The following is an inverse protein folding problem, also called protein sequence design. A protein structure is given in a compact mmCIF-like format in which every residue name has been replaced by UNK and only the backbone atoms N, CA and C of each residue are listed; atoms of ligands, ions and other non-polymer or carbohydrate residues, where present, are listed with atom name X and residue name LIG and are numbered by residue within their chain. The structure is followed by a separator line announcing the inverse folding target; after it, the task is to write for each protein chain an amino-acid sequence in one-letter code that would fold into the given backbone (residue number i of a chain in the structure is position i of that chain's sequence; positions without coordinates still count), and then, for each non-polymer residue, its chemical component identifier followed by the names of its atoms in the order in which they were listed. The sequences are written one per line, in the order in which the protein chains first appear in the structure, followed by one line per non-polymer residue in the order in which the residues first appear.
data_IF_205224036037
#
_entry.id   IF_205224036037
#
_cell.length_a   1.000
_cell.length_b   1.000
_cell.length_c   1.000
_cell.angle_alpha   90.00
_cell.angle_beta   90.00
_cell.angle_gamma   90.00
#
_symmetry.space_group_name_H-M   'P 1'
#
loop_
_entity.id
_entity.type
_entity.pdbx_description
1 polymer ?
#
# COMPACT_ATOMS: atom_id res chain seq x y z
N UNK A 1 16.89 34.25 20.73
CA UNK A 1 15.78 33.39 21.99
C UNK A 1 14.56 31.74 21.69
N UNK A 2 14.08 32.25 20.14
CA UNK A 2 13.70 31.21 19.48
C UNK A 2 14.24 29.43 19.52
N UNK A 3 16.06 29.79 19.10
CA UNK A 3 16.71 28.34 19.34
C UNK A 3 17.43 27.90 20.64
N UNK A 4 17.39 28.22 21.72
CA UNK A 4 17.20 28.26 23.11
C UNK A 4 15.92 27.78 23.25
N UNK A 5 15.02 27.80 22.75
CA UNK A 5 13.39 27.32 23.42
C UNK A 5 13.25 26.34 22.91
N UNK A 6 13.59 25.93 21.52
CA UNK A 6 13.49 24.82 20.77
C UNK A 6 14.81 23.49 21.18
N UNK A 7 15.81 24.39 21.62
CA UNK A 7 17.20 23.17 22.53
C UNK A 7 16.28 22.91 23.74
N UNK A 8 15.70 23.90 24.45
CA UNK A 8 14.95 23.61 26.14
C UNK A 8 13.67 22.38 26.09
N UNK A 9 12.87 23.08 24.38
CA UNK A 9 12.10 21.90 24.04
C UNK A 9 12.62 20.83 24.00
N UNK A 10 13.44 20.58 23.19
CA UNK A 10 14.27 18.71 23.11
C UNK A 10 14.70 18.21 24.68
N UNK A 11 15.34 18.82 25.21
CA UNK A 11 15.81 18.75 26.35
C UNK A 11 14.52 17.97 27.42
N UNK A 12 13.71 18.91 27.08
CA UNK A 12 12.53 18.53 28.02
C UNK A 12 11.71 16.98 27.28
N UNK A 13 11.49 17.00 26.26
CA UNK A 13 11.26 15.70 25.74
C UNK A 13 12.01 14.51 25.98
N UNK A 14 13.48 14.38 25.92
CA UNK A 14 14.32 13.18 26.20
C UNK A 14 13.72 13.28 27.18
N UNK A 15 14.29 13.59 28.39
CA UNK A 15 14.01 13.44 29.45
C UNK A 15 12.45 12.93 30.18
N UNK A 16 11.32 13.70 29.54
CA UNK A 16 10.24 12.70 29.33
C UNK A 16 9.66 11.68 29.02
N UNK A 17 10.77 11.39 27.80
CA UNK A 17 10.69 10.21 27.12
C UNK A 17 11.94 9.14 27.78
N UNK A 18 12.79 9.89 28.53
CA UNK A 18 13.05 8.98 29.88
C UNK A 18 12.47 7.91 31.02
N UNK A 19 11.91 9.30 31.67
CA UNK A 19 10.60 8.92 32.71
C UNK A 19 9.88 8.15 31.99
N UNK A 20 9.19 8.11 30.99
CA UNK A 20 8.08 7.25 30.52
C UNK A 20 8.95 5.52 30.12
N UNK A 21 10.32 5.68 29.57
CA UNK A 21 10.72 4.38 29.44
C UNK A 21 11.49 4.02 30.68
N UNK A 22 10.22 3.43 31.44
CA UNK A 22 10.45 2.18 32.26
C UNK A 22 10.98 0.53 31.76
N UNK A 23 11.34 -0.32 32.62
CA UNK A 23 12.05 -1.29 32.34
C UNK A 23 12.34 -2.08 30.68
N UNK A 24 10.31 -1.86 29.76
CA UNK A 24 10.45 -2.10 29.11
C UNK A 24 11.37 -1.67 27.58
N UNK A 25 11.67 -0.65 27.96
CA UNK A 25 12.67 0.60 26.49
C UNK A 25 14.11 0.03 26.72
N UNK A 26 14.26 -0.93 27.61
CA UNK A 26 15.79 -1.60 27.39
C UNK A 26 15.67 -2.29 25.92
N UNK A 27 14.85 -2.71 25.30
CA UNK A 27 14.35 -4.31 24.64
C UNK A 27 13.75 -3.39 22.98
N UNK A 28 13.54 -1.87 22.94
CA UNK A 28 13.36 -1.49 21.83
C UNK A 28 14.99 -0.40 21.41
N UNK A 29 14.83 -0.85 20.44
CA UNK A 29 15.56 -0.45 19.49
C UNK A 29 15.60 1.28 19.11
N UNK A 30 16.33 2.47 19.63
CA UNK A 30 16.13 3.90 19.94
C UNK A 30 15.82 4.12 17.84
N UNK A 31 14.64 4.44 17.54
CA UNK A 31 14.31 5.03 16.80
C UNK A 31 15.57 5.40 15.66
N UNK A 32 16.29 5.26 14.95
CA UNK A 32 17.54 5.68 14.16
C UNK A 32 16.68 6.30 13.10
N UNK A 33 16.31 7.40 13.19
CA UNK A 33 15.11 8.74 12.49
C UNK A 33 16.36 8.91 11.07
N UNK A 34 17.62 9.35 11.57
CA UNK A 34 17.97 9.88 10.60
C UNK A 34 18.98 9.17 9.37
N UNK A 35 19.15 7.72 10.45
CA UNK A 35 19.35 6.55 9.13
C UNK A 35 17.86 6.39 8.20
N UNK A 36 16.98 5.82 8.58
CA UNK A 36 16.03 5.70 8.12
C UNK A 36 15.43 7.14 7.10
N UNK A 37 15.93 7.86 7.41
CA UNK A 37 15.37 9.10 6.62
C UNK A 37 16.73 9.32 5.39
N UNK A 38 17.66 8.64 5.79
CA UNK A 38 18.92 8.46 4.93
C UNK A 38 18.92 7.47 3.80
N UNK A 39 18.28 6.53 4.05
CA UNK A 39 18.19 5.26 3.56
C UNK A 39 17.24 5.46 2.12
N UNK A 40 15.79 6.11 2.75
CA UNK A 40 14.83 6.78 1.65
C UNK A 40 14.82 7.77 0.94
N UNK A 41 15.85 8.59 1.55
CA UNK A 41 16.26 9.80 0.24
C UNK A 41 17.42 9.21 -0.54
N UNK A 42 18.69 8.47 -0.24
CA UNK A 42 19.17 7.70 -0.81
C UNK A 42 18.62 6.99 -2.06
N UNK A 43 17.31 6.18 -1.45
CA UNK A 43 16.77 5.43 -2.60
C UNK A 43 15.70 6.12 -3.63
N UNK A 44 15.12 7.25 -3.29
CA UNK A 44 14.89 7.95 -4.27
C UNK A 44 15.40 8.81 -5.09
N UNK A 45 16.63 9.24 -4.57
CA UNK A 45 18.20 9.40 -5.46
C UNK A 45 17.89 8.19 -7.08
N UNK A 46 18.11 7.45 -6.01
CA UNK A 46 18.70 6.29 -7.50
C UNK A 46 17.15 5.67 -7.96
N UNK A 47 15.77 6.29 -7.71
CA UNK A 47 15.13 5.64 -8.83
C UNK A 47 14.35 7.06 -9.68
N UNK A 48 14.87 8.03 -8.98
CA UNK A 48 14.28 9.67 -9.57
C UNK A 48 15.20 10.81 -9.89
N UNK A 49 16.24 9.79 -9.56
CA UNK A 49 17.75 10.89 -10.32
C UNK A 49 18.05 12.00 -9.95
N UNK A 50 19.38 12.31 -10.34
CA UNK A 50 20.43 13.19 -9.70
C UNK A 50 19.10 14.37 -8.91
N UNK A 51 19.21 14.75 -7.41
CA UNK A 51 18.71 15.68 -6.79
C UNK A 51 17.56 15.54 -5.72
N UNK A 52 16.82 14.44 -6.06
CA UNK A 52 15.75 13.93 -5.86
C UNK A 52 16.19 13.73 -4.24
N UNK A 53 17.44 13.27 -3.88
CA UNK A 53 17.62 13.25 -2.26
C UNK A 53 17.74 14.56 -1.80
N UNK A 54 18.13 15.63 -2.29
CA UNK A 54 17.94 16.81 -1.87
C UNK A 54 16.41 18.03 -1.59
N UNK A 55 15.48 17.25 -3.09
CA UNK A 55 14.72 17.36 -2.73
C UNK A 55 13.36 16.87 -1.22
N UNK A 56 13.89 15.20 -1.32
CA UNK A 56 13.40 14.52 -0.23
C UNK A 56 13.60 15.02 1.30
N UNK A 57 15.12 15.32 1.54
CA UNK A 57 15.43 16.14 2.64
C UNK A 57 14.98 17.06 3.14
N UNK A 58 14.58 18.33 2.03
CA UNK A 58 14.26 19.66 2.02
C UNK A 58 12.64 19.53 2.33
N UNK A 59 11.51 18.84 1.28
CA UNK A 59 10.22 18.94 1.68
C UNK A 59 9.85 17.99 2.97
N UNK A 60 10.76 16.84 3.57
CA UNK A 60 9.96 15.82 4.73
C UNK A 60 10.00 16.69 6.33
N UNK A 61 10.45 17.92 6.45
CA UNK A 61 10.04 18.78 7.95
C UNK A 61 8.90 19.28 7.50
N UNK A 62 8.90 19.90 6.37
CA UNK A 62 7.13 20.48 6.35
C UNK A 62 6.06 19.50 6.22
N UNK A 63 6.46 18.43 5.80
CA UNK A 63 5.16 17.56 5.67
C UNK A 63 4.99 16.67 6.71
N UNK A 64 6.33 16.48 8.21
CA UNK A 64 5.85 16.23 9.34
C UNK A 64 5.57 17.10 10.06
N UNK A 65 5.52 18.14 10.11
CA UNK A 65 4.86 19.16 10.59
C UNK A 65 3.47 18.87 10.10
N UNK A 66 2.99 19.07 9.44
CA UNK A 66 1.55 18.82 8.86
C UNK A 66 1.13 17.91 9.45
N UNK A 67 1.52 16.77 9.45
CA UNK A 67 0.65 15.52 9.77
C UNK A 67 0.89 15.63 11.81
N UNK A 68 1.83 15.83 12.05
CA UNK A 68 2.23 15.60 13.70
C UNK A 68 1.64 17.07 14.67
N UNK A 69 1.17 17.99 13.67
CA UNK A 69 0.67 19.19 14.07
C UNK A 69 -0.99 18.71 14.12
N UNK A 70 -1.66 17.79 13.19
CA UNK A 70 -2.65 17.83 13.34
C UNK A 70 -3.66 17.49 14.42
N UNK A 71 -4.37 18.24 15.25
CA UNK A 71 -5.49 18.31 16.43
C UNK A 71 -5.81 16.67 16.44
N UNK A 72 -6.50 16.59 14.77
CA UNK A 72 -7.70 15.51 15.12
C UNK A 72 -6.91 14.05 15.08
N UNK A 73 -5.56 13.99 14.41
CA UNK A 73 -4.71 13.00 14.99
C UNK A 73 -3.95 12.68 16.39
N UNK A 74 -4.09 13.49 17.32
CA UNK A 74 -3.19 13.90 18.03
C UNK A 74 -3.46 12.49 19.29
N UNK A 75 -4.66 12.01 19.80
CA UNK A 75 -4.99 11.26 20.51
C UNK A 75 -4.65 10.22 19.87
N UNK A 76 -4.53 9.50 18.48
CA UNK A 76 -4.51 8.18 18.16
C UNK A 76 -2.72 7.99 17.91
N UNK A 77 -2.15 9.42 17.53
CA UNK A 77 -0.55 9.00 17.65
C UNK A 77 -0.08 8.93 18.79
N UNK A 78 -1.05 9.26 20.08
CA UNK A 78 -0.62 9.51 21.43
C UNK A 78 -0.88 7.26 21.57
N UNK A 79 -1.17 6.95 21.14
CA UNK A 79 -1.90 5.49 21.26
C UNK A 79 -0.88 4.41 20.55
N UNK A 80 0.29 4.98 19.15
CA UNK A 80 0.76 3.56 18.71
C UNK A 80 2.31 4.26 19.64
N UNK A 81 3.39 3.12 19.18
CA UNK A 81 4.74 3.51 19.20
C UNK A 81 5.46 4.41 18.73
N UNK A 82 6.11 4.99 19.16
CA UNK A 82 7.04 6.03 18.34
C UNK A 82 7.86 4.99 16.99
N UNK A 83 8.10 4.01 16.85
CA UNK A 83 9.06 3.65 15.70
C UNK A 83 7.58 3.54 14.81
N UNK A 84 6.45 3.19 15.24
CA UNK A 84 5.44 2.49 14.30
C UNK A 84 4.66 4.07 13.46
N UNK A 85 4.78 5.23 14.38
CA UNK A 85 4.81 6.51 13.87
C UNK A 85 5.61 6.68 13.26
N UNK A 86 7.10 6.86 13.11
CA UNK A 86 8.20 7.54 12.41
C UNK A 86 8.54 6.21 10.85
N UNK A 87 7.87 5.05 10.70
CA UNK A 87 7.88 4.25 9.98
C UNK A 87 6.56 4.36 9.02
N UNK A 88 4.88 4.91 9.66
CA UNK A 88 4.18 5.34 8.75
C UNK A 88 4.38 6.41 8.29
N UNK A 89 4.90 7.41 8.80
CA UNK A 89 5.06 8.71 8.86
C UNK A 89 6.32 8.84 7.36
N UNK A 90 6.98 8.22 7.60
CA UNK A 90 8.61 8.15 6.26
C UNK A 90 7.69 7.69 5.14
N UNK A 91 6.89 6.51 5.28
CA UNK A 91 6.32 5.46 3.99
C UNK A 91 5.18 6.10 3.35
N UNK A 92 4.46 6.62 4.09
CA UNK A 92 3.72 7.27 3.45
C UNK A 92 3.66 8.92 2.58
N UNK A 93 5.40 9.84 3.32
CA UNK A 93 5.58 10.79 2.53
C UNK A 93 6.40 10.18 1.62
N UNK A 94 6.96 9.08 1.68
CA UNK A 94 8.31 8.80 0.49
C UNK A 94 7.22 8.30 -0.76
N UNK A 95 5.74 7.76 -0.57
CA UNK A 95 4.90 7.01 -1.49
C UNK A 95 4.42 8.61 -2.21
N UNK A 96 4.41 9.56 -1.58
CA UNK A 96 3.48 10.73 -1.84
C UNK A 96 4.58 11.65 -3.15
N UNK A 97 5.60 11.48 -2.37
CA UNK A 97 7.00 12.28 -3.19
C UNK A 97 7.21 11.41 -4.06
N UNK A 98 7.30 9.68 -4.76
CA UNK A 98 7.06 8.89 -5.89
C UNK A 98 6.29 9.85 -6.68
N UNK A 99 5.16 9.70 -6.21
CA UNK A 99 3.67 10.05 -6.77
C UNK A 99 3.95 11.31 -7.38
N UNK A 100 4.68 12.37 -6.69
CA UNK A 100 4.45 13.64 -7.66
C UNK A 100 6.35 13.62 -8.31
N UNK A 101 7.09 12.96 -8.32
CA UNK A 101 7.75 12.56 -9.28
C UNK A 101 7.80 11.62 -10.67
N UNK A 102 6.62 10.65 -10.21
CA UNK A 102 6.17 10.06 -11.80
C UNK A 102 5.56 11.30 -12.22
N UNK A 103 4.54 11.75 -11.79
CA UNK A 103 3.61 13.08 -11.87
C UNK A 103 4.56 14.13 -13.28
N UNK A 104 5.53 14.53 -12.35
CA UNK A 104 6.86 15.56 -12.80
C UNK A 104 7.08 14.80 -14.05
N UNK A 105 7.58 13.53 -14.16
CA UNK A 105 8.14 12.97 -15.89
C UNK A 105 7.42 12.82 -16.53
N UNK A 106 5.93 13.43 -15.93
CA UNK A 106 4.59 12.80 -17.38
C UNK A 106 4.09 11.92 -17.14
N UNK A 107 4.40 10.81 -15.95
CA UNK A 107 3.49 9.79 -16.02
C UNK A 107 2.19 9.72 -15.38
N UNK A 108 1.31 9.08 -15.47
CA UNK A 108 -0.31 9.06 -14.82
C UNK A 108 -0.18 8.63 -13.81
N UNK A 109 0.13 8.56 -12.80
CA UNK A 109 0.05 7.56 -11.22
C UNK A 109 -1.22 7.28 -10.90
N UNK A 110 -2.27 8.00 -11.12
CA UNK A 110 -3.30 8.43 -11.25
C UNK A 110 -4.06 7.37 -12.43
N UNK A 111 -3.70 7.55 -13.29
CA UNK A 111 -4.36 6.29 -14.48
C UNK A 111 -4.36 4.84 -13.80
N UNK A 112 -5.51 4.25 -13.32
CA UNK A 112 -6.09 2.70 -12.72
C UNK A 112 -5.00 2.39 -14.08
N UNK A 113 -4.22 1.41 -14.24
CA UNK A 113 -3.32 0.13 -14.70
C UNK A 113 -4.34 -0.86 -14.33
N UNK A 114 -5.47 -0.52 -14.96
CA UNK A 114 -6.10 -1.59 -15.17
C UNK A 114 -5.40 -2.50 -15.81
N UNK A 115 -4.01 -3.41 -15.74
CA UNK A 115 -3.60 -4.44 -16.21
C UNK A 115 -4.00 -5.56 -15.83
N UNK A 116 -5.26 -5.84 -16.14
CA UNK A 116 -6.02 -7.25 -15.48
C UNK A 116 -6.16 -7.85 -17.03
N UNK A 117 -5.74 -7.17 -18.30
CA UNK A 117 -5.62 -7.62 -19.51
C UNK A 117 -4.22 -7.47 -20.26
N UNK A 118 -3.17 -7.97 -19.72
CA UNK A 118 -2.14 -8.84 -20.60
C UNK A 118 -2.05 -10.20 -20.57
N UNK A 119 -2.26 -10.63 -19.63
CA UNK A 119 -1.93 -12.08 -19.36
C UNK A 119 -3.27 -13.27 -18.74
N UNK A 120 -3.58 -12.84 -17.94
CA UNK A 120 -4.51 -13.11 -17.19
C UNK A 120 -6.24 -12.97 -18.14
N UNK A 121 -6.58 -12.10 -18.66
CA UNK A 121 -7.34 -12.12 -19.69
C UNK A 121 -7.44 -13.25 -21.03
N UNK A 122 -6.29 -13.47 -21.45
CA UNK A 122 -5.98 -14.24 -22.26
C UNK A 122 -6.32 -15.63 -21.50
N UNK A 123 -5.94 -16.08 -20.39
CA UNK A 123 -6.16 -17.23 -19.59
C UNK A 123 -7.58 -17.41 -19.12
N UNK A 124 -8.47 -16.51 -18.94
CA UNK A 124 -9.67 -16.10 -18.39
C UNK A 124 -10.84 -16.08 -19.59
N UNK A 125 -10.55 -15.59 -20.64
CA UNK A 125 -11.27 -15.76 -22.12
C UNK A 125 -11.46 -17.31 -22.46
N UNK A 126 -9.88 -17.67 -22.41
CA UNK A 126 -9.81 -19.69 -22.56
C UNK A 126 -10.86 -20.23 -21.68
N UNK A 127 -10.79 -20.40 -20.72
CA UNK A 127 -11.45 -20.74 -19.42
C UNK A 127 -12.90 -20.75 -19.48
N UNK A 128 -13.28 -19.59 -20.42
CA UNK A 128 -14.91 -19.25 -20.19
C UNK A 128 -15.32 -19.82 -21.63
N UNK A 129 -14.38 -19.55 -23.09
CA UNK A 129 -14.86 -20.83 -24.05
C UNK A 129 -14.74 -21.73 -23.84
N UNK A 130 -13.80 -22.61 -22.64
CA UNK A 130 -13.96 -23.76 -22.38
C UNK A 130 -14.99 -24.71 -21.57
N UNK A 131 -15.65 -23.52 -20.87
CA UNK A 131 -16.89 -23.85 -20.47
C UNK A 131 -18.36 -24.16 -20.64
N UNK A 132 -17.93 -22.68 -21.65
CA UNK A 132 -19.26 -22.92 -22.71
C UNK A 132 -19.04 -24.32 -23.72
N UNK A 133 -18.08 -24.57 -24.16
CA UNK A 133 -17.70 -25.76 -24.96
C UNK A 133 -18.51 -26.89 -24.04
N UNK A 134 -17.99 -27.25 -22.89
CA UNK A 134 -18.29 -28.35 -22.04
C UNK A 134 -19.90 -28.23 -21.70
N UNK A 135 -20.53 -26.89 -21.53
CA UNK A 135 -21.99 -26.84 -21.37
C UNK A 135 -22.99 -27.58 -22.55
N UNK A 136 -22.59 -27.00 -23.70
CA UNK A 136 -22.79 -27.05 -25.20
C UNK A 136 -22.81 -28.68 -25.10
N UNK A 137 -21.84 -29.28 -24.54
CA UNK A 137 -21.45 -31.05 -24.92
C UNK A 137 -23.04 -31.81 -24.12
N UNK A 138 -22.84 -30.93 -22.77
CA UNK A 138 -23.61 -31.54 -21.40
C UNK A 138 -25.20 -31.26 -21.60
N UNK A 139 -25.37 -30.65 -22.84
CA UNK A 139 -26.80 -29.94 -23.36
C UNK A 139 -27.00 -31.41 -24.39
N UNK A 140 -26.29 -31.13 -25.18
CA UNK A 140 -26.74 -32.58 -26.47
C UNK A 140 -26.88 -33.33 -25.68
N UNK A 141 -25.84 -34.33 -24.84
CA UNK A 141 -26.11 -35.13 -24.00
C UNK A 141 -27.55 -35.24 -23.34
N UNK A 142 -27.87 -34.06 -23.03
CA UNK A 142 -29.20 -34.07 -22.05
C UNK A 142 -30.24 -34.24 -23.20
N UNK A 143 -30.23 -33.51 -24.31
CA UNK A 143 -31.48 -33.99 -24.71
C UNK A 143 -30.82 -35.31 -25.90
N UNK A 144 -29.76 -35.61 -25.95
CA UNK A 144 -30.23 -36.80 -26.48
C UNK A 144 -30.69 -38.05 -25.70
N UNK A 145 -30.61 -38.47 -23.99
CA UNK A 145 -30.94 -38.88 -23.47
C UNK A 145 -32.64 -38.24 -23.04
N UNK A 146 -32.47 -37.34 -23.51
CA UNK A 146 -34.38 -37.56 -23.32
C UNK A 146 -35.13 -37.38 -24.59
N UNK A 147 -34.38 -37.53 -25.60
CA UNK A 147 -34.94 -38.02 -27.12
C UNK A 147 -35.07 -39.58 -26.93
N UNK A 148 -34.06 -40.15 -26.14
CA UNK A 148 -34.39 -41.48 -26.31
C UNK A 148 -34.78 -42.25 -25.32
N UNK A 149 -35.31 -41.25 -24.11
CA UNK A 149 -36.26 -41.68 -23.33
C UNK A 149 -37.77 -41.81 -23.43
N UNK A 150 -37.94 -40.48 -24.77
CA UNK A 150 -39.10 -40.54 -25.03
C UNK A 150 -39.78 -41.46 -26.50
N UNK A 151 -38.51 -42.17 -26.83
CA UNK A 151 -38.43 -43.37 -27.99
C UNK A 151 -38.42 -44.49 -27.09
N UNK A 152 -38.68 -44.97 -25.45
CA UNK A 152 -38.55 -45.72 -24.88
C UNK A 152 -40.13 -45.58 -24.03
N UNK A 153 -41.00 -44.36 -23.86
CA UNK A 153 -41.88 -44.55 -23.24
C UNK A 153 -43.23 -44.51 -24.46
N UNK A 154 -42.68 -44.29 -25.82
CA UNK A 154 -44.09 -44.80 -26.64
C UNK A 154 -44.18 -45.92 -26.96
N UNK A 155 -43.69 -47.18 -26.27
CA UNK A 155 -43.52 -48.52 -26.38
C UNK A 155 -44.36 -49.56 -25.54
N UNK A 156 -45.09 -48.32 -24.19
CA UNK A 156 -45.65 -48.73 -23.12
C UNK A 156 -47.14 -47.80 -23.41
N UNK A 157 -47.60 -48.33 -24.27
CA UNK A 157 -49.71 -48.26 -24.13
C UNK A 157 -50.06 -49.49 -23.40
N UNK A 158 -51.20 -48.99 -22.41
CA UNK A 158 -51.20 -50.27 -21.34
C UNK A 158 -51.89 -51.75 -21.71
#
# INVERSE_FOLDING_TARGET
MARAAADAAADAAIAAAAEAAGEDAMLMDPVNLASEINDRAQAAEMEHGEGSYAAYIKGLPVALEKVLGNESLAKKLQQQSAPQIVNTLLTNYTLSFDRTAAKLRGDNPDEEKWEFLGMDTAFATLLISCLVMVMMALVMFRMERHLRGIGAQSGQKP
#
